data_IF_678723223280
#
_entry.id   IF_678723223280
#
_cell.length_a   1.000
_cell.length_b   1.000
_cell.length_c   1.000
_cell.angle_alpha   90.00
_cell.angle_beta   90.00
_cell.angle_gamma   90.00
#
_symmetry.space_group_name_H-M   'P 1'
#
loop_
_entity.id
_entity.type
_entity.pdbx_description
1 polymer ?
#
# COMPACT_ATOMS: atom_id res chain seq x y z
N UNK A 1 -0.10 -14.62 7.03
CA UNK A 1 -1.01 -13.59 5.97
C UNK A 1 -0.61 -13.86 4.32
N UNK A 2 -1.51 -13.13 4.05
CA UNK A 2 -1.90 -13.66 2.46
C UNK A 2 -2.88 -11.88 2.43
N UNK A 3 -2.05 -11.56 1.25
CA UNK A 3 -3.16 -10.03 0.31
C UNK A 3 -3.89 -10.59 0.02
N UNK A 4 -5.45 -10.25 -0.19
CA UNK A 4 -6.70 -10.63 -0.77
C UNK A 4 -7.38 -9.13 -1.34
N UNK A 5 -7.50 -9.42 -2.78
CA UNK A 5 -8.18 -7.82 -3.56
C UNK A 5 -8.79 -7.74 -2.86
N UNK A 6 -8.73 -6.61 -3.00
CA UNK A 6 -10.22 -5.10 -3.00
C UNK A 6 -10.84 -5.07 -4.12
N UNK A 7 -12.09 -5.83 -4.28
CA UNK A 7 -12.56 -6.08 -5.66
C UNK A 7 -13.39 -4.57 -6.03
N UNK A 8 -13.82 -4.14 -7.04
CA UNK A 8 -14.61 -3.43 -7.14
C UNK A 8 -15.80 -3.27 -7.03
N UNK A 9 -16.49 -4.36 -6.79
CA UNK A 9 -17.95 -4.59 -6.23
C UNK A 9 -17.65 -5.74 -5.52
N UNK A 10 -16.90 -5.60 -4.46
CA UNK A 10 -16.33 -7.20 -3.13
C UNK A 10 -18.32 -6.75 -2.41
N UNK A 11 -18.38 -8.14 -2.22
CA UNK A 11 -19.53 -8.32 -1.52
C UNK A 11 -18.79 -7.85 0.12
N UNK A 12 -19.60 -6.76 0.68
CA UNK A 12 -19.21 -6.40 1.85
C UNK A 12 -19.64 -6.63 3.12
N UNK A 13 -20.63 -7.70 2.73
CA UNK A 13 -21.26 -8.44 3.94
C UNK A 13 -20.68 -9.31 4.76
N UNK A 14 -19.37 -9.91 4.05
CA UNK A 14 -19.07 -10.78 4.67
C UNK A 14 -18.84 -10.67 6.50
N UNK A 15 -18.77 -11.51 6.93
CA UNK A 15 -18.16 -11.52 8.47
C UNK A 15 -16.69 -11.13 8.88
N UNK A 16 -15.96 -11.19 7.69
CA UNK A 16 -14.75 -10.71 8.00
C UNK A 16 -14.65 -9.34 8.06
N UNK A 17 -15.65 -8.51 7.33
CA UNK A 17 -15.58 -7.47 7.19
C UNK A 17 -16.64 -6.37 7.75
N UNK A 18 -16.85 -7.01 8.85
CA UNK A 18 -17.86 -6.44 10.09
C UNK A 18 -17.03 -6.11 11.06
N UNK A 19 -16.00 -5.19 10.62
CA UNK A 19 -15.48 -4.41 11.77
C UNK A 19 -15.29 -2.61 11.20
N UNK A 20 -15.15 -1.34 12.18
CA UNK A 20 -15.01 -0.40 12.13
C UNK A 20 -14.03 -0.16 10.72
N UNK A 21 -13.05 -0.49 10.81
CA UNK A 21 -11.85 -0.29 9.74
C UNK A 21 -12.06 -0.50 8.42
N UNK A 22 -12.76 -2.24 7.97
CA UNK A 22 -13.27 -2.42 6.40
C UNK A 22 -14.68 -1.15 6.28
N UNK A 23 -15.36 -1.09 7.15
CA UNK A 23 -16.12 -0.26 7.25
C UNK A 23 -15.74 1.02 6.49
N UNK A 24 -14.82 1.55 7.00
CA UNK A 24 -14.20 3.11 6.76
C UNK A 24 -13.75 2.59 5.34
N UNK A 25 -12.73 1.76 5.12
CA UNK A 25 -12.10 1.58 4.04
C UNK A 25 -13.03 1.29 2.90
N UNK A 26 -14.31 0.36 2.56
CA UNK A 26 -15.59 0.44 1.79
C UNK A 26 -16.06 1.42 1.49
N UNK A 27 -15.82 2.69 2.61
CA UNK A 27 -16.52 4.33 2.25
C UNK A 27 -15.96 4.80 1.33
N UNK A 28 -14.75 4.71 1.12
CA UNK A 28 -13.38 5.37 0.78
C UNK A 28 -13.10 4.63 -0.93
N UNK A 29 -13.49 3.20 -0.68
CA UNK A 29 -12.73 3.00 -1.71
C UNK A 29 -13.21 3.39 -3.14
N UNK A 30 -14.79 3.45 -3.44
CA UNK A 30 -15.34 3.78 -4.81
C UNK A 30 -14.85 4.97 -4.95
N UNK A 31 -14.69 5.85 -4.29
CA UNK A 31 -13.77 7.24 -4.80
C UNK A 31 -12.64 7.17 -5.23
N UNK A 32 -12.01 6.30 -4.31
CA UNK A 32 -10.34 6.05 -4.60
C UNK A 32 -10.55 5.54 -6.46
N UNK A 33 -11.11 4.14 -6.70
CA UNK A 33 -11.18 3.57 -7.40
C UNK A 33 -11.69 4.28 -8.73
N UNK A 34 -12.31 5.35 -8.62
CA UNK A 34 -12.98 6.27 -9.57
C UNK A 34 -11.82 7.44 -10.05
N UNK A 35 -11.04 7.67 -8.66
CA UNK A 35 -9.76 8.67 -9.53
C UNK A 35 -8.70 8.08 -9.87
N UNK A 36 -8.70 7.10 -9.77
CA UNK A 36 -7.23 6.14 -10.14
C UNK A 36 -7.45 4.74 -11.34
N UNK A 37 -8.69 4.28 -11.02
CA UNK A 37 -8.87 3.34 -11.77
C UNK A 37 -9.15 2.04 -11.25
N UNK A 38 -9.79 1.18 -12.10
CA UNK A 38 -9.31 -0.10 -11.16
C UNK A 38 -8.72 -1.57 -12.40
N UNK A 39 -7.25 -1.40 -12.03
CA UNK A 39 -6.44 -1.97 -12.68
C UNK A 39 -5.46 -3.48 -12.21
N UNK A 40 -6.25 -4.33 -12.16
CA UNK A 40 -5.79 -5.23 -11.46
C UNK A 40 -4.19 -5.55 -12.10
N UNK A 41 -3.30 -6.00 -11.38
CA UNK A 41 -2.80 -6.24 -10.04
C UNK A 41 -2.58 -4.23 -9.02
N UNK A 42 -2.64 -3.67 -10.10
CA UNK A 42 -2.81 -2.04 -9.29
C UNK A 42 -3.97 -1.66 -8.87
N UNK A 43 -4.07 -2.03 -7.56
CA UNK A 43 -5.29 -2.53 -6.91
C UNK A 43 -5.03 -2.17 -5.46
N UNK A 44 -6.32 -1.74 -4.90
CA UNK A 44 -5.92 -2.08 -3.03
C UNK A 44 -6.21 -3.82 -2.92
N UNK A 45 -5.56 -3.48 -1.34
CA UNK A 45 -5.66 -5.40 -1.03
C UNK A 45 -5.94 -5.14 0.56
N UNK A 46 -7.00 -6.06 1.06
CA UNK A 46 -6.42 -6.68 2.58
C UNK A 46 -5.27 -7.01 3.09
N UNK A 47 -4.58 -7.00 3.90
CA UNK A 47 -4.23 -8.05 4.65
C UNK A 47 -4.73 -9.18 5.92
N UNK A 48 -4.66 -10.51 5.24
CA UNK A 48 -5.66 -11.33 6.17
C UNK A 48 -4.91 -11.92 6.72
N UNK A 49 -5.10 -12.84 7.86
CA UNK A 49 -4.84 -14.03 8.39
C UNK A 49 -5.44 -14.34 9.51
N UNK A 50 -5.68 -15.71 9.40
CA UNK A 50 -6.98 -16.09 10.30
C UNK A 50 -8.46 -15.83 10.02
N UNK A 51 -8.73 -15.25 8.96
CA UNK A 51 -10.22 -15.07 8.78
C UNK A 51 -10.32 -13.49 9.59
N UNK A 52 -9.35 -13.18 9.67
CA UNK A 52 -8.92 -11.51 10.04
C UNK A 52 -8.06 -10.22 9.22
N UNK A 53 -8.84 -9.45 9.10
CA UNK A 53 -8.43 -7.99 8.37
C UNK A 53 -7.67 -7.73 9.15
N UNK A 54 -6.30 -7.49 9.07
CA UNK A 54 -5.20 -7.12 9.87
C UNK A 54 -4.91 -5.55 9.53
N UNK A 55 -4.74 -5.24 8.24
CA UNK A 55 -4.64 -3.77 7.64
C UNK A 55 -4.80 -4.08 5.44
N UNK A 56 -4.21 -2.85 5.77
CA UNK A 56 -4.85 -2.51 3.97
C UNK A 56 -3.54 -2.04 3.83
N UNK A 57 -3.22 -2.66 2.33
CA UNK A 57 -2.31 -1.57 1.41
C UNK A 57 -2.55 -1.66 -0.39
N UNK A 58 -1.65 -1.46 -1.15
CA UNK A 58 -1.74 -1.09 -2.30
C UNK A 58 -1.19 -0.12 -3.07
N UNK A 59 -1.65 -0.38 -4.25
CA UNK A 59 -1.29 0.96 -4.84
C UNK A 59 -2.07 2.11 -5.30
N UNK A 60 -1.37 2.78 -5.70
CA UNK A 60 -2.16 4.57 -6.23
C UNK A 60 -2.07 4.61 -7.51
N UNK A 61 -3.08 3.87 -8.38
CA UNK A 61 -3.36 3.63 -9.31
C UNK A 61 -2.20 2.65 -10.12
N UNK A 62 -2.86 2.42 -11.51
CA UNK A 62 -1.43 1.78 -12.91
C UNK A 62 -0.28 2.39 -13.01
N UNK A 63 0.92 2.16 -13.38
CA UNK A 63 1.76 2.32 -13.56
C UNK A 63 1.66 3.75 -14.57
N UNK A 64 2.85 4.77 -14.13
CA UNK A 64 2.55 6.17 -15.11
C UNK A 64 3.89 6.42 -15.26
N UNK A 65 4.42 6.88 -16.28
CA UNK A 65 5.97 7.08 -16.64
C UNK A 65 7.18 5.79 -16.15
N UNK A 66 6.60 4.80 -16.24
CA UNK A 66 7.72 3.56 -15.44
C UNK A 66 7.67 3.47 -13.97
N UNK A 67 6.61 4.39 -13.29
CA UNK A 67 6.68 4.55 -12.38
C UNK A 67 5.53 4.36 -11.20
N UNK A 68 5.15 3.49 -10.48
CA UNK A 68 4.14 2.92 -9.36
C UNK A 68 4.48 3.04 -7.93
N UNK A 69 3.07 4.14 -7.24
CA UNK A 69 3.45 4.69 -5.81
C UNK A 69 2.61 3.18 -5.09
N UNK A 70 3.47 3.01 -3.83
CA UNK A 70 2.37 1.98 -3.28
C UNK A 70 1.88 2.70 -1.27
N UNK A 71 1.10 2.21 -1.15
CA UNK A 71 1.03 2.59 0.04
C UNK A 71 0.51 1.53 1.06
N UNK A 72 0.10 1.76 2.76
CA UNK A 72 -0.18 0.66 3.32
C UNK A 72 -0.18 1.40 4.34
N UNK A 73 -1.13 0.18 5.05
CA UNK A 73 -1.50 0.88 6.97
C UNK A 73 -1.36 -0.50 7.79
N UNK A 74 -1.59 -0.10 8.72
CA UNK A 74 -2.11 -1.20 10.05
C UNK A 74 -3.26 -1.18 10.50
N UNK A 75 -4.02 -1.82 11.02
CA UNK A 75 -5.08 -1.39 11.86
C UNK A 75 -4.28 -1.57 13.20
N UNK A 76 -4.49 -0.25 14.15
CA UNK A 76 -3.36 0.15 15.59
C UNK A 76 -3.82 -1.31 15.98
N UNK A 77 -4.55 -2.12 16.80
CA UNK A 77 -4.42 -3.13 17.59
C UNK A 77 -3.40 -4.28 16.84
N UNK A 78 -3.02 -4.13 15.80
CA UNK A 78 -2.39 -5.02 15.67
C UNK A 78 -0.69 -4.59 14.88
N UNK A 79 -0.82 -3.17 15.13
CA UNK A 79 0.94 -2.52 14.97
C UNK A 79 2.14 -3.40 15.56
N UNK A 80 2.66 -3.21 15.23
CA UNK A 80 4.50 -3.76 15.70
C UNK A 80 4.65 -5.32 15.86
N UNK A 81 3.66 -5.76 14.77
CA UNK A 81 3.34 -7.76 14.45
C UNK A 81 4.30 -7.34 12.91
N UNK A 82 4.53 -6.67 12.44
CA UNK A 82 5.37 -6.60 10.74
C UNK A 82 4.51 -6.40 9.66
N UNK A 83 3.50 -6.21 9.85
CA UNK A 83 2.29 -6.28 9.40
C UNK A 83 2.30 -5.53 7.86
N UNK A 84 2.82 -4.05 8.02
CA UNK A 84 3.15 -3.26 7.23
C UNK A 84 3.95 -3.53 6.05
N UNK A 85 5.59 -4.20 7.27
CA UNK A 85 7.04 -4.52 6.45
C UNK A 85 6.48 -6.06 5.48
N UNK A 86 5.26 -6.71 5.61
CA UNK A 86 5.21 -7.86 5.18
C UNK A 86 4.22 -6.88 3.39
N UNK A 87 3.73 -6.08 4.27
CA UNK A 87 2.75 -5.30 2.92
C UNK A 87 3.27 -4.98 1.90
N UNK A 88 4.60 -4.18 2.25
CA UNK A 88 5.65 -3.42 1.35
C UNK A 88 6.29 -4.58 0.77
N UNK A 89 6.66 -5.65 1.07
CA UNK A 89 7.49 -6.63 0.41
C UNK A 89 6.17 -7.43 -0.46
N UNK A 90 5.19 -7.52 -0.03
CA UNK A 90 4.34 -8.08 -1.16
C UNK A 90 3.87 -7.15 -2.81
N UNK A 91 3.55 -5.98 -2.06
CA UNK A 91 3.48 -4.89 -3.01
C UNK A 91 4.61 -5.12 -4.24
N UNK A 92 6.13 -4.82 -3.64
CA UNK A 92 7.11 -4.87 -4.18
C UNK A 92 7.12 -6.45 -5.50
N UNK A 93 6.88 -7.78 -4.52
CA UNK A 93 6.59 -8.60 -5.76
C UNK A 93 5.69 -8.56 -6.58
N UNK A 94 4.18 -7.94 -6.29
CA UNK A 94 3.85 -7.93 -7.04
C UNK A 94 3.87 -6.88 -8.73
N UNK A 95 4.23 -5.97 -7.79
CA UNK A 95 5.35 -4.63 -9.03
C UNK A 95 6.09 -5.39 -9.86
N UNK A 96 6.94 -6.13 -9.53
CA UNK A 96 8.07 -7.05 -10.36
C UNK A 96 8.23 -7.98 -10.83
N UNK A 97 6.79 -8.55 -10.81
CA UNK A 97 6.02 -9.64 -11.03
C UNK A 97 5.16 -9.39 -12.90
N UNK A 98 4.68 -7.80 -12.54
CA UNK A 98 3.84 -7.67 -13.52
C UNK A 98 5.21 -7.10 -14.77
N UNK A 99 6.21 -6.17 -13.55
CA UNK A 99 7.15 -4.96 -15.05
C UNK A 99 8.51 -5.55 -13.89
N UNK A 100 9.01 -6.27 -14.38
CA UNK A 100 10.40 -5.90 -13.92
C UNK A 100 11.15 -5.03 -13.48
N UNK A 101 10.86 -4.11 -14.61
CA UNK A 101 12.34 -2.17 -14.94
C UNK A 101 11.33 -1.95 -14.15
N UNK A 102 10.33 -2.04 -13.37
CA UNK A 102 9.03 -0.35 -12.76
C UNK A 102 9.83 -0.02 -11.40
N UNK A 103 9.33 1.31 -11.91
CA UNK A 103 9.87 1.97 -10.20
C UNK A 103 9.12 2.12 -9.34
N UNK A 104 8.92 1.84 -8.11
CA UNK A 104 8.69 1.45 -7.47
C UNK A 104 9.00 2.96 -6.29
N UNK A 105 7.71 3.56 -5.97
CA UNK A 105 8.00 4.71 -4.95
C UNK A 105 6.92 4.89 -3.93
N UNK A 106 6.92 5.62 -2.75
CA UNK A 106 6.18 5.56 -1.17
C UNK A 106 6.39 7.04 -1.19
N UNK A 107 5.01 7.70 -0.59
CA UNK A 107 5.56 9.02 0.15
C UNK A 107 5.15 9.06 1.31
N UNK A 108 5.99 9.56 2.62
CA UNK A 108 5.75 9.50 3.60
C UNK A 108 5.26 10.60 4.18
N UNK A 109 5.19 11.17 5.52
CA UNK A 109 5.25 12.62 6.33
C UNK A 109 6.79 12.91 6.59
N UNK A 110 6.97 14.24 6.44
CA UNK A 110 8.16 14.41 6.44
C UNK A 110 8.83 14.35 7.96
N UNK A 111 9.09 13.32 8.21
CA UNK A 111 9.40 12.88 9.87
C UNK A 111 9.66 11.55 10.12
N UNK A 112 10.93 11.24 10.88
CA UNK A 112 11.19 9.89 11.19
C UNK A 112 10.14 8.72 11.92
N UNK A 113 9.44 8.09 11.61
CA UNK A 113 8.29 7.15 12.17
C UNK A 113 8.74 5.61 11.81
N UNK A 114 7.90 4.86 11.59
CA UNK A 114 7.43 3.73 11.78
C UNK A 114 7.40 3.40 10.22
N UNK A 115 6.84 4.28 9.09
CA UNK A 115 6.51 4.51 7.88
C UNK A 115 7.76 4.19 7.28
N UNK A 116 8.66 5.30 7.54
CA UNK A 116 10.00 5.15 7.13
C UNK A 116 11.05 4.23 7.51
N UNK A 117 10.77 3.72 8.64
CA UNK A 117 11.96 2.49 9.07
C UNK A 117 11.41 1.36 8.12
N UNK A 118 10.69 1.18 7.71
CA UNK A 118 9.54 0.51 7.19
C UNK A 118 10.63 0.54 6.00
N UNK A 119 10.19 1.17 5.18
CA UNK A 119 10.70 1.45 4.41
C UNK A 119 12.41 1.74 3.86
N UNK A 120 13.18 1.92 5.04
CA UNK A 120 14.66 1.78 4.91
C UNK A 120 14.68 0.00 4.96
N UNK A 121 14.26 -0.93 5.80
CA UNK A 121 14.37 -1.82 5.72
C UNK A 121 13.93 -2.77 4.95
N UNK A 122 13.31 -1.91 3.98
CA UNK A 122 12.61 -2.96 2.47
C UNK A 122 13.39 -2.07 1.38
N UNK A 123 14.35 -1.64 1.88
CA UNK A 123 15.59 -1.48 0.49
C UNK A 123 14.69 -0.18 -0.24
N UNK A 124 13.96 0.99 0.18
CA UNK A 124 13.62 2.04 -0.11
C UNK A 124 14.75 3.23 -0.10
N UNK A 125 15.23 3.99 -0.79
CA UNK A 125 15.92 5.14 -0.33
C UNK A 125 15.01 6.24 -0.58
N UNK A 126 15.15 7.27 0.56
CA UNK A 126 15.00 8.89 0.37
C UNK A 126 15.56 9.44 -0.25
N UNK A 127 14.71 9.91 -1.69
CA UNK A 127 15.23 10.50 -2.57
C UNK A 127 14.74 12.29 -2.59
N UNK A 128 14.01 12.55 -1.50
CA UNK A 128 13.92 14.17 -1.75
C UNK A 128 12.21 14.41 -1.34
N UNK A 129 12.16 15.42 -1.50
CA UNK A 129 10.24 16.28 -0.76
C UNK A 129 9.57 16.46 -2.31
N UNK A 130 8.13 15.65 -2.28
CA UNK A 130 7.30 16.06 -2.97
C UNK A 130 6.48 17.13 -2.65
N UNK A 131 5.26 17.27 -3.32
CA UNK A 131 3.91 18.01 -2.83
C UNK A 131 3.29 16.51 -2.73
N UNK A 132 2.41 16.59 -1.38
CA UNK A 132 1.09 15.72 -1.50
C UNK A 132 -0.16 16.72 -1.37
N UNK A 133 -1.38 16.13 -1.81
CA UNK A 133 -2.38 17.34 -1.57
C UNK A 133 -3.20 17.55 0.32
N UNK A 134 -2.72 16.57 0.82
CA UNK A 134 -3.12 16.41 2.10
C UNK A 134 -2.29 17.26 2.94
N UNK A 135 -1.24 16.90 3.07
CA UNK A 135 -0.04 16.88 4.02
C UNK A 135 0.61 18.24 3.79
N UNK A 136 1.01 18.95 2.47
CA UNK A 136 1.99 19.48 1.78
C UNK A 136 3.61 18.97 1.22
N UNK A 137 3.80 19.40 2.12
CA UNK A 137 5.79 18.32 2.26
C UNK A 137 5.72 17.31 2.81
N UNK A 138 6.21 15.78 1.54
CA UNK A 138 6.13 14.41 1.99
C UNK A 138 7.31 14.17 1.13
N UNK A 139 7.84 13.10 1.87
CA UNK A 139 9.25 12.48 1.28
C UNK A 139 8.95 11.36 0.18
N UNK A 140 9.77 11.51 -0.53
CA UNK A 140 9.76 10.58 -1.42
C UNK A 140 10.69 9.44 -1.47
N UNK A 141 10.07 8.40 -1.69
CA UNK A 141 10.93 6.94 -1.58
C UNK A 141 11.23 6.41 -2.43
N UNK A 142 12.68 5.74 -2.88
CA UNK A 142 12.24 4.56 -4.45
C UNK A 142 12.86 3.41 -4.13
N UNK A 143 12.83 2.74 -4.12
CA UNK A 143 13.02 1.41 -4.10
C UNK A 143 14.04 0.95 -4.70
N UNK A 144 15.45 0.38 -4.09
CA UNK A 144 16.18 0.36 -4.84
C UNK A 144 16.95 -1.26 -5.58
N UNK A 145 15.48 -2.16 -4.91
CA UNK A 145 15.85 -3.37 -5.78
C UNK A 145 17.02 -4.06 -4.82
N UNK A 146 17.31 -5.80 -5.28
CA UNK A 146 18.56 -6.28 -4.90
C UNK A 146 19.80 -5.64 -5.76
N UNK A 147 20.63 -4.96 -5.05
CA UNK A 147 21.74 -4.59 -5.85
C UNK A 147 23.02 -6.05 -6.15
N UNK A 148 23.15 -5.90 -7.78
CA UNK A 148 24.17 -7.36 -7.71
C UNK A 148 25.30 -6.91 -8.05
#
# INVERSE_FOLDING_TARGET
MNLEPIHIDEDQSKAIYANPYCVEIFKSYPAFYCKVGYNPPWIGYFVVEQNEVLGACGFVGKPKDGRVEIAYGTRKEHEGRGIASFSCRQLIQIARTADQGIIIWAKTAPENNASTRILKRNDFEFIGIVQDDDIGDAWEWIYQGIKK
#
